data_IF_137040223873
#
_entry.id   IF_137040223873
#
_cell.length_a   1.000
_cell.length_b   1.000
_cell.length_c   1.000
_cell.angle_alpha   90.00
_cell.angle_beta   90.00
_cell.angle_gamma   90.00
#
_symmetry.space_group_name_H-M   'P 1'
#
loop_
_entity.id
_entity.type
_entity.pdbx_description
1 polymer ?
#
# COMPACT_ATOMS: atom_id res chain seq x y z
N UNK A 1 5.82 78.37 -23.37
CA UNK A 1 6.04 76.89 -22.04
C UNK A 1 4.57 76.65 -22.35
N UNK A 2 4.67 75.26 -23.12
CA UNK A 2 3.45 74.42 -23.01
C UNK A 2 3.63 73.65 -21.73
N UNK A 3 2.80 73.85 -20.92
CA UNK A 3 2.72 72.88 -20.10
C UNK A 3 1.88 71.85 -20.22
N UNK A 4 2.41 70.39 -20.62
CA UNK A 4 1.63 69.06 -21.07
C UNK A 4 1.18 68.99 -19.74
N UNK A 5 -0.12 68.91 -19.74
CA UNK A 5 -0.73 68.00 -18.46
C UNK A 5 -0.08 66.91 -17.93
N UNK A 6 1.10 66.26 -17.67
CA UNK A 6 1.49 65.20 -17.13
C UNK A 6 0.90 64.24 -16.41
N UNK A 7 -0.57 64.90 -15.17
CA UNK A 7 -1.26 64.23 -14.60
C UNK A 7 -2.57 63.38 -15.66
N UNK A 8 -2.54 63.13 -16.67
CA UNK A 8 -3.56 62.44 -17.85
C UNK A 8 -3.02 61.32 -18.23
N UNK A 9 -1.33 61.33 -18.06
CA UNK A 9 -0.50 59.94 -18.88
C UNK A 9 -0.29 59.29 -17.10
N UNK A 10 -0.25 59.42 -16.62
CA UNK A 10 0.49 58.84 -14.82
C UNK A 10 -1.16 58.10 -14.62
N UNK A 11 -2.28 58.33 -15.03
CA UNK A 11 -3.53 57.53 -14.80
C UNK A 11 -3.93 56.41 -15.64
N UNK A 12 -2.64 56.18 -16.74
CA UNK A 12 -3.41 55.60 -17.88
C UNK A 12 -2.08 54.16 -17.76
N UNK A 13 -1.20 54.42 -17.50
CA UNK A 13 0.26 53.38 -16.62
C UNK A 13 0.00 53.00 -15.32
N UNK A 14 -0.99 52.89 -14.54
CA UNK A 14 -1.26 52.34 -13.42
C UNK A 14 -2.47 51.38 -13.77
N UNK A 15 -2.57 50.88 -15.24
CA UNK A 15 -3.56 50.04 -15.38
C UNK A 15 -2.57 48.35 -16.14
N UNK A 16 -1.29 49.00 -16.14
CA UNK A 16 -0.55 48.05 -16.88
C UNK A 16 -0.06 46.94 -15.66
N UNK A 17 -0.87 45.73 -15.76
CA UNK A 17 0.00 44.49 -15.60
C UNK A 17 0.54 44.40 -13.93
N UNK A 18 -0.39 44.60 -12.70
CA UNK A 18 0.03 43.59 -11.77
C UNK A 18 -0.90 42.14 -12.30
N UNK A 19 -0.28 41.81 -13.39
CA UNK A 19 -0.70 39.87 -12.96
C UNK A 19 0.00 39.61 -11.81
N UNK A 20 -1.17 39.19 -10.47
CA UNK A 20 -0.46 38.41 -9.83
C UNK A 20 -0.40 37.07 -10.02
N UNK A 21 0.69 36.79 -10.81
CA UNK A 21 1.13 35.49 -10.52
C UNK A 21 0.58 35.00 -9.24
N UNK A 22 -0.42 34.10 -9.19
CA UNK A 22 -1.40 33.66 -8.57
C UNK A 22 0.00 32.29 -8.60
N UNK A 23 1.32 31.85 -7.94
CA UNK A 23 1.71 30.54 -7.70
C UNK A 23 0.51 29.68 -7.28
N UNK A 24 -0.17 28.88 -7.92
CA UNK A 24 -0.91 27.91 -7.42
C UNK A 24 -0.11 27.53 -6.84
N UNK A 25 -0.25 27.26 -5.27
CA UNK A 25 0.41 26.59 -4.55
C UNK A 25 -0.47 24.86 -4.53
N UNK A 26 0.01 24.33 -5.36
CA UNK A 26 -0.13 22.79 -5.59
C UNK A 26 -0.25 22.44 -4.13
N UNK A 27 -1.26 22.08 -3.66
CA UNK A 27 -1.56 21.52 -2.32
C UNK A 27 -1.00 20.32 -2.70
N UNK A 28 0.65 20.23 -2.38
CA UNK A 28 1.18 18.89 -1.92
C UNK A 28 1.04 18.09 -0.63
N UNK A 29 -0.68 17.26 -1.47
CA UNK A 29 -1.42 16.09 -0.15
C UNK A 29 -0.35 15.74 0.33
N UNK A 30 -0.83 15.87 1.29
CA UNK A 30 -0.28 15.25 2.73
C UNK A 30 0.23 13.65 2.42
N UNK A 31 1.18 13.31 2.43
CA UNK A 31 1.58 12.03 2.11
C UNK A 31 1.05 10.95 3.55
N UNK A 32 0.57 10.18 2.40
CA UNK A 32 0.07 9.17 4.27
C UNK A 32 1.10 8.72 4.70
N UNK A 33 1.31 8.16 5.61
CA UNK A 33 2.37 7.87 6.56
C UNK A 33 1.76 5.76 5.90
N UNK A 34 3.36 4.86 6.00
CA UNK A 34 3.28 3.70 5.84
C UNK A 34 2.01 3.33 6.79
N UNK A 35 1.26 2.43 6.19
CA UNK A 35 0.18 1.66 7.14
C UNK A 35 0.80 -0.04 6.91
N UNK A 36 0.66 -0.69 8.81
CA UNK A 36 1.03 -1.91 8.64
C UNK A 36 -0.18 -2.57 8.99
N UNK A 37 -0.40 -3.31 8.26
CA UNK A 37 -2.05 -4.56 7.79
C UNK A 37 -1.71 -6.10 8.16
N UNK A 38 -2.45 -5.91 9.75
CA UNK A 38 -2.00 -7.53 10.38
C UNK A 38 -3.53 -8.41 9.50
N UNK A 39 -2.43 -9.01 8.90
CA UNK A 39 -2.93 -10.39 7.81
C UNK A 39 -4.04 -10.82 8.86
N UNK A 40 -4.80 -11.50 8.22
CA UNK A 40 -7.03 -12.10 9.09
C UNK A 40 -7.00 -11.34 10.01
N UNK A 41 -6.97 -10.04 9.85
CA UNK A 41 -7.54 -8.78 10.80
C UNK A 41 -7.46 -9.38 12.32
N UNK A 42 -8.42 -9.56 13.00
CA UNK A 42 -8.04 -10.10 14.62
C UNK A 42 -8.06 -11.37 14.33
N UNK A 43 -8.53 -12.37 13.24
CA UNK A 43 -7.89 -13.70 13.62
C UNK A 43 -6.72 -14.07 13.26
N UNK A 44 -5.63 -12.90 12.73
CA UNK A 44 -4.64 -13.03 12.59
C UNK A 44 -4.11 -14.41 11.54
N UNK A 45 -3.10 -15.17 11.24
CA UNK A 45 -2.36 -15.77 10.12
C UNK A 45 -3.08 -17.19 11.38
N UNK A 46 -3.79 -17.86 10.40
CA UNK A 46 -4.60 -19.26 10.85
C UNK A 46 -4.84 -20.05 9.88
N UNK A 47 -5.38 -21.31 10.26
CA UNK A 47 -6.09 -22.72 8.79
C UNK A 47 -7.12 -21.59 9.47
N UNK A 48 -8.09 -21.49 7.89
CA UNK A 48 -9.33 -21.36 7.61
C UNK A 48 -10.66 -22.12 8.17
N UNK A 49 -11.13 -22.09 9.01
CA UNK A 49 -12.75 -22.79 8.79
C UNK A 49 -12.99 -23.11 7.48
N UNK A 50 -13.68 -24.36 8.03
CA UNK A 50 -14.17 -25.22 6.06
C UNK A 50 -15.07 -24.29 5.79
N UNK A 51 -15.85 -23.32 6.33
CA UNK A 51 -16.62 -22.82 5.56
C UNK A 51 -16.23 -21.47 5.16
N UNK A 52 -15.23 -20.69 5.50
CA UNK A 52 -14.84 -19.66 5.35
C UNK A 52 -13.09 -19.45 4.74
N UNK A 53 -12.58 -20.51 3.11
CA UNK A 53 -11.70 -21.06 3.17
C UNK A 53 -11.08 -19.53 2.73
N UNK A 54 -12.17 -18.44 1.70
CA UNK A 54 -11.63 -17.50 1.19
C UNK A 54 -11.50 -16.10 2.19
N UNK A 55 -11.16 -16.42 3.50
CA UNK A 55 -11.19 -15.51 4.04
C UNK A 55 -9.74 -14.37 4.17
N UNK A 56 -8.71 -14.83 3.83
CA UNK A 56 -7.88 -14.05 3.08
C UNK A 56 -7.76 -13.40 2.13
N UNK A 57 -8.65 -14.12 0.78
CA UNK A 57 -8.87 -13.50 -0.59
C UNK A 57 -9.52 -12.07 0.20
N UNK A 58 -10.54 -12.08 0.92
CA UNK A 58 -11.84 -11.19 1.22
C UNK A 58 -11.10 -10.32 1.85
N UNK A 59 -10.27 -10.45 2.42
CA UNK A 59 -9.12 -9.62 3.65
C UNK A 59 -8.41 -8.91 2.47
N UNK A 60 -8.09 -9.33 1.45
CA UNK A 60 -6.35 -8.54 0.95
C UNK A 60 -7.65 -7.68 -0.13
N UNK A 61 -8.34 -8.10 -0.34
CA UNK A 61 -9.69 -7.47 -1.12
C UNK A 61 -10.00 -5.84 -0.71
N UNK A 62 -10.55 -5.96 0.73
CA UNK A 62 -11.04 -5.11 1.77
C UNK A 62 -9.54 -4.16 1.63
N UNK A 63 -8.26 -4.33 1.53
CA UNK A 63 -7.60 -3.80 1.93
C UNK A 63 -6.62 -3.03 0.52
N UNK A 64 -5.89 -1.71 0.83
CA UNK A 64 -5.43 -1.26 -0.17
C UNK A 64 -3.69 -0.63 -0.07
N UNK A 65 -2.98 -1.58 -0.40
CA UNK A 65 -1.59 -1.75 -0.15
C UNK A 65 -0.62 -0.97 -1.24
N UNK A 66 0.30 -0.16 -0.30
CA UNK A 66 1.16 0.56 -1.03
C UNK A 66 2.52 0.41 -1.27
N UNK A 67 3.28 0.56 -2.01
CA UNK A 67 4.87 0.78 -1.58
C UNK A 67 5.14 1.27 -0.37
N UNK A 68 6.38 0.63 0.71
CA UNK A 68 6.58 1.46 2.06
C UNK A 68 5.48 0.87 2.94
N UNK A 69 4.04 0.59 2.96
CA UNK A 69 3.47 -0.63 3.71
C UNK A 69 3.92 -1.33 4.44
N UNK A 70 3.45 -2.73 5.27
CA UNK A 70 3.57 -3.85 5.67
C UNK A 70 2.64 -4.78 5.92
N UNK A 71 2.97 -5.98 5.94
CA UNK A 71 2.09 -6.91 6.55
C UNK A 71 2.89 -7.65 8.11
N UNK A 72 2.18 -7.65 8.57
CA UNK A 72 2.21 -7.98 10.42
C UNK A 72 1.47 -9.37 10.33
N UNK A 73 2.42 -10.17 10.17
CA UNK A 73 1.89 -11.97 10.33
C UNK A 73 1.62 -12.54 11.56
N UNK A 74 0.96 -12.76 12.35
CA UNK A 74 0.89 -13.30 14.18
C UNK A 74 0.40 -14.99 13.96
N UNK A 75 1.10 -15.66 14.10
CA UNK A 75 0.64 -17.04 14.02
C UNK A 75 1.06 -18.47 15.21
N UNK A 76 0.66 -19.19 15.17
CA UNK A 76 1.24 -20.19 16.28
C UNK A 76 1.16 -21.38 15.45
N UNK A 77 2.52 -22.36 16.00
CA UNK A 77 2.57 -23.56 14.72
C UNK A 77 2.42 -23.54 13.58
N UNK A 78 2.69 -22.70 12.85
CA UNK A 78 2.46 -22.31 11.20
C UNK A 78 3.94 -21.50 11.05
N UNK A 79 3.86 -21.78 9.90
CA UNK A 79 4.95 -20.87 8.88
C UNK A 79 4.39 -19.50 7.76
N UNK A 80 4.79 -18.87 7.21
CA UNK A 80 4.50 -17.96 6.28
C UNK A 80 5.81 -18.56 5.48
N UNK A 81 5.63 -18.86 4.25
CA UNK A 81 6.10 -19.15 3.07
C UNK A 81 5.76 -17.81 2.02
N UNK A 82 7.00 -17.29 1.84
CA UNK A 82 6.38 -16.26 0.22
C UNK A 82 7.22 -17.03 -0.62
N UNK A 83 6.10 -17.20 -1.94
CA UNK A 83 6.33 -17.77 -3.48
C UNK A 83 6.16 -17.41 -4.46
N UNK A 84 6.34 -17.90 -5.42
CA UNK A 84 5.94 -17.55 -6.79
C UNK A 84 4.59 -17.81 -7.04
N UNK A 85 4.28 -17.42 -8.12
CA UNK A 85 2.43 -17.16 -8.13
C UNK A 85 2.27 -18.84 -8.71
N UNK A 86 2.98 -19.57 -9.09
CA UNK A 86 2.89 -20.96 -9.47
C UNK A 86 2.96 -21.95 -8.29
N UNK A 87 3.99 -21.49 -6.85
CA UNK A 87 3.81 -22.03 -6.31
C UNK A 87 2.81 -21.77 -5.11
N UNK A 88 1.94 -20.57 -4.96
CA UNK A 88 0.98 -20.20 -4.69
C UNK A 88 -0.50 -20.89 -5.08
N UNK A 89 -0.77 -21.14 -6.08
CA UNK A 89 -1.96 -21.32 -6.71
C UNK A 89 -1.54 -23.44 -6.43
N UNK A 90 -0.31 -23.78 -6.56
CA UNK A 90 -0.29 -25.40 -6.11
C UNK A 90 -0.35 -25.76 -4.81
N UNK A 91 -0.06 -24.65 -3.73
CA UNK A 91 0.43 -24.80 -2.48
C UNK A 91 2.10 -25.28 -2.44
N UNK A 92 2.93 -25.45 -3.25
CA UNK A 92 3.71 -25.86 -3.76
C UNK A 92 5.08 -25.38 -2.27
N UNK A 93 5.19 -26.02 -1.35
CA UNK A 93 6.04 -25.78 0.14
C UNK A 93 7.57 -25.98 -0.60
N UNK A 94 7.88 -26.90 -1.21
CA UNK A 94 9.69 -26.61 -1.71
C UNK A 94 10.29 -25.26 -2.46
N UNK A 95 9.47 -24.67 -3.28
CA UNK A 95 9.99 -23.76 -4.21
C UNK A 95 9.24 -22.32 -3.15
N UNK A 96 10.28 -22.10 -1.92
CA UNK A 96 9.71 -21.04 -1.64
C UNK A 96 10.83 -19.48 -1.67
N UNK A 97 10.39 -18.43 -1.89
CA UNK A 97 11.38 -17.34 -1.82
C UNK A 97 11.67 -16.89 -0.88
N UNK A 98 10.65 -17.06 0.39
CA UNK A 98 11.20 -16.45 1.98
C UNK A 98 10.49 -17.65 2.79
N UNK A 99 10.85 -18.01 4.69
CA UNK A 99 10.08 -18.73 5.15
C UNK A 99 10.52 -18.06 6.30
N UNK A 100 9.58 -17.95 7.22
CA UNK A 100 9.22 -17.20 7.98
C UNK A 100 8.79 -18.28 9.24
N UNK A 101 9.43 -18.54 10.30
CA UNK A 101 8.80 -19.21 11.71
C UNK A 101 9.36 -18.71 13.17
N UNK A 102 8.93 -17.27 13.04
CA UNK A 102 9.36 -16.11 14.55
C UNK A 102 7.69 -16.64 15.13
N UNK A 103 6.66 -16.75 14.74
CA UNK A 103 5.47 -16.89 15.12
C UNK A 103 5.20 -15.11 14.73
N UNK A 104 5.91 -14.11 14.24
CA UNK A 104 5.42 -12.59 14.06
C UNK A 104 6.48 -11.98 13.38
N UNK A 105 6.24 -12.22 11.99
CA UNK A 105 6.83 -11.52 10.60
C UNK A 105 5.93 -10.43 10.59
N UNK A 106 6.72 -9.54 10.58
CA UNK A 106 6.76 -7.73 9.42
C UNK A 106 7.58 -8.45 8.38
N UNK A 107 6.42 -8.16 7.04
CA UNK A 107 7.15 -8.23 5.70
C UNK A 107 6.99 -6.89 4.83
N UNK A 108 8.22 -6.12 4.40
CA UNK A 108 7.93 -5.10 4.01
C UNK A 108 7.18 -5.02 2.34
N UNK A 109 6.44 -4.39 1.93
CA UNK A 109 5.92 -4.03 0.45
C UNK A 109 6.58 -2.87 0.05
N UNK A 110 8.09 -3.67 -0.38
CA UNK A 110 9.22 -2.76 -1.00
C UNK A 110 8.89 -2.29 -3.03
N UNK A 111 8.56 -3.17 -3.42
CA UNK A 111 8.62 -3.08 -4.67
C UNK A 111 6.75 -3.51 -5.20
N UNK A 112 6.62 -2.52 -6.24
CA UNK A 112 5.34 -2.67 -6.91
C UNK A 112 4.93 -3.97 -7.35
N UNK A 113 3.77 -4.97 -7.54
CA UNK A 113 3.27 -6.12 -8.01
C UNK A 113 2.98 -7.09 -6.71
N UNK A 114 2.50 -8.17 -7.20
CA UNK A 114 1.82 -9.22 -6.96
C UNK A 114 2.64 -10.08 -5.60
N UNK A 115 2.70 -9.87 -4.44
CA UNK A 115 3.36 -10.72 -3.29
C UNK A 115 2.80 -12.29 -3.10
N UNK A 116 2.98 -13.30 -2.96
CA UNK A 116 2.00 -14.29 -2.55
C UNK A 116 2.78 -14.98 -1.37
N UNK A 117 1.97 -15.21 -0.71
CA UNK A 117 1.85 -15.92 0.73
C UNK A 117 1.43 -17.34 0.76
N UNK A 118 2.10 -18.46 1.41
CA UNK A 118 1.33 -19.81 1.66
C UNK A 118 1.81 -20.06 3.09
N UNK A 119 0.60 -21.18 3.92
CA UNK A 119 0.91 -21.52 5.13
C UNK A 119 2.29 -22.94 4.66
N UNK A 120 3.40 -22.66 5.37
CA UNK A 120 4.05 -24.42 5.66
C UNK A 120 3.54 -24.86 5.72
N UNK A 121 2.80 -25.51 7.15
CA UNK A 121 2.05 -26.33 7.89
C UNK A 121 1.51 -27.04 7.08
N UNK A 122 0.91 -28.70 6.91
CA UNK A 122 0.66 -29.41 6.48
C UNK A 122 -0.99 -29.36 5.67
N UNK A 123 -1.29 -29.20 4.45
CA UNK A 123 -2.62 -28.90 3.70
C UNK A 123 -3.15 -27.25 4.35
N UNK A 124 -3.11 -26.65 5.49
CA UNK A 124 -2.95 -25.63 5.68
C UNK A 124 -3.39 -24.48 4.52
N UNK A 125 -2.53 -24.36 3.42
CA UNK A 125 -2.27 -23.51 1.93
C UNK A 125 -3.65 -24.02 1.01
N UNK A 126 -3.99 -26.07 1.35
CA UNK A 126 -5.00 -26.37 0.65
C UNK A 126 -6.36 -25.82 0.85
N UNK A 127 -6.31 -25.65 2.32
CA UNK A 127 -7.63 -25.13 2.97
C UNK A 127 -7.64 -23.90 3.14
N UNK A 128 -6.96 -23.08 2.39
CA UNK A 128 -7.10 -21.58 1.85
C UNK A 128 -6.76 -20.60 2.86
N UNK A 129 -4.98 -21.09 3.62
CA UNK A 129 -4.03 -20.20 4.68
C UNK A 129 -3.39 -19.73 3.40
N UNK A 130 -3.66 -18.59 2.54
CA UNK A 130 -3.32 -18.46 1.62
C UNK A 130 -3.43 -16.95 0.68
#
# INVERSE_FOLDING_TARGET
>A
MAAYSLLGVFCIFLIVVTTTAEAAAVHKGRAKPPTEFRVGGKLGWREPDANHTDMYEIWATKNRFRIGDSLYFEYRNDFVLEVEKQGYYHCNMTATLASFNDGKTVINLDQPGPFYFISGAPDHCKNGQR
#
